data_IF_099525146717
#
_entry.id   IF_099525146717
#
_cell.length_a   1.000
_cell.length_b   1.000
_cell.length_c   1.000
_cell.angle_alpha   90.00
_cell.angle_beta   90.00
_cell.angle_gamma   90.00
#
_symmetry.space_group_name_H-M   'P 1'
#
loop_
_entity.id
_entity.type
_entity.pdbx_description
1 polymer ?
#
# COMPACT_ATOMS: atom_id res chain seq x y z
N UNK A 1 -6.69 8.40 -2.31
CA UNK A 1 -7.24 7.50 -3.30
C UNK A 1 -6.01 6.35 -4.00
N UNK A 2 -6.63 5.17 -4.07
CA UNK A 2 -5.61 4.42 -5.18
C UNK A 2 -5.44 4.40 -6.32
N UNK A 3 -4.38 3.69 -6.78
CA UNK A 3 -3.97 3.65 -8.19
C UNK A 3 -4.45 3.42 -9.18
N UNK A 4 -5.87 2.32 -8.59
CA UNK A 4 -6.77 1.96 -9.57
C UNK A 4 -7.79 3.34 -10.02
N UNK A 5 -8.19 3.86 -8.75
CA UNK A 5 -8.98 5.26 -8.82
C UNK A 5 -8.31 6.26 -9.40
N UNK A 6 -7.40 6.52 -9.41
CA UNK A 6 -6.37 7.80 -10.24
C UNK A 6 -6.96 7.27 -11.66
N UNK A 7 -5.68 5.87 -12.01
CA UNK A 7 -5.90 5.65 -13.46
C UNK A 7 -7.23 5.88 -14.02
N UNK A 8 -8.24 5.26 -13.04
CA UNK A 8 -9.64 5.37 -13.79
C UNK A 8 -10.55 6.80 -13.69
N UNK A 9 -9.59 7.84 -13.14
CA UNK A 9 -10.24 9.47 -13.27
C UNK A 9 -9.61 9.90 -14.51
N UNK A 10 -8.55 9.37 -14.47
CA UNK A 10 -7.42 9.55 -15.85
C UNK A 10 -7.78 9.22 -17.25
N UNK A 11 -9.28 8.46 -17.42
CA UNK A 11 -8.58 7.04 -18.19
C UNK A 11 -7.75 6.36 -19.05
N UNK A 12 -6.79 5.82 -17.74
CA UNK A 12 -5.74 5.49 -18.02
C UNK A 12 -5.69 4.29 -17.68
N UNK A 13 -6.33 3.19 -18.40
CA UNK A 13 -6.77 1.53 -17.65
C UNK A 13 -5.76 0.52 -17.96
N UNK A 14 -4.59 0.69 -18.80
CA UNK A 14 -3.66 -0.50 -19.51
C UNK A 14 -2.94 -0.93 -18.18
N UNK A 15 -2.34 -0.08 -16.83
CA UNK A 15 -2.01 -1.19 -16.28
C UNK A 15 -2.83 -1.20 -14.71
N UNK A 16 -4.11 -1.07 -14.97
CA UNK A 16 -5.42 -1.61 -13.82
C UNK A 16 -4.41 -3.51 -13.38
N UNK A 17 -4.22 -3.87 -14.59
CA UNK A 17 -4.02 -5.69 -13.89
C UNK A 17 -2.65 -6.09 -14.64
N UNK A 18 -1.60 -5.02 -15.32
CA UNK A 18 -0.42 -4.99 -15.67
C UNK A 18 0.70 -4.62 -15.39
N UNK A 19 1.75 -4.85 -14.59
CA UNK A 19 2.34 -4.84 -13.65
C UNK A 19 3.10 -3.71 -14.12
N UNK A 20 3.09 -2.40 -13.59
CA UNK A 20 4.02 -1.22 -13.86
C UNK A 20 6.10 -1.66 -13.62
N UNK A 21 6.57 -1.72 -14.52
CA UNK A 21 8.46 -1.86 -14.66
C UNK A 21 8.54 -0.31 -14.13
N UNK A 22 8.06 0.53 -13.90
CA UNK A 22 8.07 2.23 -14.15
C UNK A 22 7.51 2.95 -13.48
N UNK A 23 7.34 3.88 -12.52
CA UNK A 23 6.40 5.09 -12.30
C UNK A 23 5.47 5.51 -13.84
N UNK A 24 4.63 5.87 -13.74
CA UNK A 24 3.80 6.23 -14.89
C UNK A 24 2.99 8.11 -14.23
N UNK A 25 2.87 9.22 -15.15
CA UNK A 25 2.64 9.96 -15.13
C UNK A 25 0.82 10.02 -15.09
N UNK A 26 -0.17 10.37 -15.28
CA UNK A 26 -1.70 10.12 -15.34
C UNK A 26 -1.64 12.16 -15.41
N UNK A 27 -3.00 12.26 -15.72
CA UNK A 27 -2.88 13.93 -15.93
C UNK A 27 -4.80 13.94 -15.50
N UNK A 28 -5.25 14.84 -14.07
CA UNK A 28 -6.35 14.59 -13.10
C UNK A 28 -6.65 16.16 -12.61
N UNK A 29 -7.29 16.58 -13.83
CA UNK A 29 -8.01 17.90 -13.58
C UNK A 29 -7.25 18.93 -13.66
N UNK A 30 -6.19 18.58 -14.05
CA UNK A 30 -5.10 19.32 -15.04
C UNK A 30 -4.05 19.50 -14.24
N UNK A 31 -3.95 18.60 -13.36
CA UNK A 31 -2.26 18.30 -12.29
C UNK A 31 -2.03 16.76 -12.82
N UNK A 32 -0.95 16.96 -12.83
CA UNK A 32 0.61 16.01 -12.52
C UNK A 32 0.11 14.68 -11.77
N UNK A 33 0.25 13.53 -11.38
CA UNK A 33 -0.19 12.53 -10.65
C UNK A 33 1.02 11.52 -11.40
N UNK A 34 1.59 11.11 -10.36
CA UNK A 34 2.95 10.11 -10.10
C UNK A 34 2.17 8.76 -9.56
N UNK A 35 2.35 7.39 -10.61
CA UNK A 35 1.56 6.50 -9.66
C UNK A 35 2.90 5.81 -9.96
N UNK A 36 3.29 4.85 -8.69
CA UNK A 36 4.49 4.38 -8.55
C UNK A 36 4.49 3.04 -9.14
N UNK A 37 5.86 3.11 -9.85
CA UNK A 37 6.20 1.47 -10.25
C UNK A 37 5.60 0.15 -9.13
N UNK A 38 5.89 -1.16 -10.13
CA UNK A 38 5.68 -2.25 -9.40
C UNK A 38 7.21 -3.16 -9.35
N UNK A 39 8.37 -2.28 -9.41
CA UNK A 39 9.25 -3.06 -9.70
C UNK A 39 9.42 -4.37 -8.51
N UNK A 40 9.60 -4.23 -6.89
CA UNK A 40 9.39 -5.43 -6.21
C UNK A 40 8.72 -6.70 -6.10
N UNK A 41 7.32 -6.30 -7.15
CA UNK A 41 6.83 -7.55 -7.45
C UNK A 41 6.98 -8.46 -8.30
N UNK A 42 6.76 -9.76 -7.69
CA UNK A 42 8.02 -10.97 -8.97
C UNK A 42 7.18 -12.32 -8.53
N UNK A 43 5.98 -12.43 -9.98
CA UNK A 43 5.25 -13.56 -9.68
C UNK A 43 5.93 -15.00 -9.31
N UNK A 44 7.06 -14.90 -9.78
CA UNK A 44 8.03 -16.32 -9.32
C UNK A 44 8.18 -15.88 -7.33
N UNK A 45 8.12 -15.02 -7.31
CA UNK A 45 7.73 -14.91 -5.44
C UNK A 45 6.56 -15.30 -5.02
N UNK A 46 5.81 -15.47 -5.04
CA UNK A 46 4.10 -15.89 -5.23
C UNK A 46 3.72 -17.37 -5.22
N UNK A 47 2.98 -17.69 -4.40
CA UNK A 47 2.27 -18.71 -4.11
C UNK A 47 0.70 -18.56 -4.74
N UNK A 48 -0.04 -18.96 -5.61
CA UNK A 48 -0.85 -18.54 -6.33
C UNK A 48 -2.19 -19.52 -5.41
N UNK A 49 -2.68 -18.81 -4.93
CA UNK A 49 -4.13 -19.30 -4.19
C UNK A 49 -5.60 -19.44 -5.45
N UNK A 50 -6.41 -20.73 -5.37
CA UNK A 50 -7.98 -20.56 -5.70
C UNK A 50 -7.43 -20.22 -7.44
N UNK A 51 -6.24 -20.55 -8.30
CA UNK A 51 -6.52 -20.11 -9.42
C UNK A 51 -6.42 -18.49 -9.45
N UNK A 52 -5.91 -17.72 -8.54
CA UNK A 52 -5.29 -16.30 -8.82
C UNK A 52 -4.26 -16.49 -9.92
N UNK A 53 -4.61 -15.30 -10.84
CA UNK A 53 -3.16 -15.01 -11.65
C UNK A 53 -2.38 -13.76 -11.27
N UNK A 54 -1.22 -13.63 -11.27
CA UNK A 54 -0.73 -12.46 -11.54
C UNK A 54 -1.38 -11.22 -11.86
N UNK A 55 -2.26 -11.25 -12.57
CA UNK A 55 -3.20 -10.01 -12.91
C UNK A 55 -4.08 -9.57 -12.06
N UNK A 56 -4.76 -10.78 -11.48
CA UNK A 56 -5.43 -10.36 -10.35
C UNK A 56 -4.82 -9.87 -9.20
N UNK A 57 -3.72 -9.95 -8.40
CA UNK A 57 -2.45 -10.18 -7.59
C UNK A 57 -2.38 -8.26 -8.18
N UNK A 58 -2.38 -7.81 -9.46
CA UNK A 58 -1.85 -6.52 -9.15
C UNK A 58 -3.15 -5.77 -9.79
N UNK A 59 -4.16 -6.19 -9.81
CA UNK A 59 -5.58 -5.53 -9.75
C UNK A 59 -5.96 -5.28 -8.35
N UNK A 60 -5.95 -6.19 -7.49
CA UNK A 60 -5.87 -6.42 -6.09
C UNK A 60 -5.11 -5.33 -5.00
N UNK A 61 -3.72 -5.29 -5.58
CA UNK A 61 -2.83 -4.31 -5.22
C UNK A 61 -3.53 -2.72 -5.59
N UNK A 62 -3.72 -2.39 -6.89
CA UNK A 62 -4.09 -1.24 -7.61
C UNK A 62 -5.44 -0.47 -6.58
N UNK A 63 -5.84 -1.24 -6.26
CA UNK A 63 -7.32 -1.17 -5.80
C UNK A 63 -7.44 -0.30 -4.05
N UNK A 64 -6.03 -0.35 -3.87
CA UNK A 64 -5.60 -0.62 -2.25
C UNK A 64 -5.01 0.98 -2.09
N UNK A 65 -5.24 1.60 -0.93
CA UNK A 65 -4.54 2.55 -0.40
C UNK A 65 -4.02 1.64 0.86
N UNK A 66 -2.33 1.89 0.97
CA UNK A 66 -1.45 1.08 2.25
C UNK A 66 -0.91 1.88 2.71
N UNK A 67 -1.19 1.48 4.13
CA UNK A 67 -0.62 2.11 5.23
C UNK A 67 0.13 1.28 6.21
N UNK A 68 1.54 1.25 6.83
CA UNK A 68 2.34 0.72 6.76
C UNK A 68 2.54 0.94 8.92
N UNK A 69 2.94 0.00 9.27
CA UNK A 69 3.07 0.27 11.01
C UNK A 69 4.10 0.96 11.06
N UNK A 70 3.96 1.95 11.83
CA UNK A 70 5.45 2.69 12.48
C UNK A 70 4.75 3.15 14.10
N UNK A 71 6.13 4.23 14.30
CA UNK A 71 6.11 4.35 15.97
C UNK A 71 6.16 5.64 16.16
N UNK A 72 6.28 6.72 16.93
CA UNK A 72 6.02 8.11 17.53
C UNK A 72 7.45 8.46 16.67
N UNK A 73 8.51 7.93 16.50
CA UNK A 73 9.74 8.52 15.78
C UNK A 73 9.96 8.06 14.59
N UNK A 74 9.17 7.82 13.82
CA UNK A 74 9.09 7.22 12.40
C UNK A 74 8.64 5.99 11.99
N UNK A 75 8.61 5.22 10.90
CA UNK A 75 8.63 4.33 10.47
C UNK A 75 9.52 2.78 11.05
N UNK A 76 8.90 1.88 11.30
CA UNK A 76 9.58 0.74 11.30
C UNK A 76 10.92 0.85 9.98
N UNK A 77 11.80 -0.29 10.32
CA UNK A 77 12.73 -1.06 9.63
C UNK A 77 12.39 -0.97 7.77
N UNK A 78 10.89 -1.78 7.54
CA UNK A 78 10.66 -1.92 6.65
C UNK A 78 9.87 -0.86 5.43
N UNK A 79 9.57 0.08 6.69
CA UNK A 79 9.21 1.37 5.70
C UNK A 79 10.56 2.42 5.57
N UNK A 80 11.42 2.14 6.43
CA UNK A 80 12.72 3.30 6.00
C UNK A 80 13.45 3.02 4.84
N UNK A 81 13.60 1.48 4.75
CA UNK A 81 14.56 0.56 3.49
C UNK A 81 13.54 1.13 2.01
N UNK A 82 11.98 1.22 2.47
CA UNK A 82 11.24 1.45 0.78
C UNK A 82 11.54 3.36 1.07
N UNK A 83 11.69 3.95 1.85
CA UNK A 83 11.54 5.52 1.89
C UNK A 83 13.07 5.74 1.51
N UNK A 84 13.96 4.85 1.83
CA UNK A 84 15.34 4.81 1.47
C UNK A 84 15.10 4.65 -0.56
N UNK A 85 14.88 3.48 -0.98
CA UNK A 85 15.21 3.34 -2.26
C UNK A 85 14.34 4.08 -3.13
N UNK A 86 13.79 5.12 -2.88
CA UNK A 86 12.71 5.70 -3.80
C UNK A 86 12.93 7.11 -2.81
N UNK A 87 14.09 7.52 -2.58
CA UNK A 87 14.62 9.05 -2.01
C UNK A 87 14.54 9.89 -3.17
N UNK A 88 14.88 9.48 -4.41
CA UNK A 88 15.04 10.47 -5.67
C UNK A 88 13.70 10.57 -6.10
N UNK A 89 12.68 9.89 -5.40
CA UNK A 89 11.15 10.46 -6.03
C UNK A 89 10.85 11.42 -5.06
N UNK A 90 11.98 12.41 -4.12
CA UNK A 90 11.47 13.01 -3.40
C UNK A 90 10.47 12.69 -2.13
N UNK A 91 10.09 11.54 -1.65
CA UNK A 91 8.75 10.94 -1.03
C UNK A 91 8.48 11.88 -0.07
N UNK A 92 7.58 11.89 0.23
CA UNK A 92 7.05 12.87 1.84
C UNK A 92 6.10 11.35 2.33
N UNK A 93 6.55 11.59 3.71
CA UNK A 93 5.74 10.38 4.75
C UNK A 93 4.38 11.11 5.69
N UNK A 94 3.43 10.74 5.19
CA UNK A 94 2.34 11.27 5.83
C UNK A 94 2.26 9.50 7.47
N UNK A 95 2.38 10.50 8.58
CA UNK A 95 2.32 10.07 9.48
C UNK A 95 0.99 10.34 10.32
N UNK A 96 -0.34 9.21 10.81
CA UNK A 96 -1.28 9.30 11.12
C UNK A 96 -1.63 8.50 12.29
N UNK A 97 -1.60 9.05 13.46
CA UNK A 97 -2.49 7.84 14.58
C UNK A 97 -3.78 6.96 14.16
N UNK A 98 -3.43 5.74 14.26
CA UNK A 98 -4.48 4.69 13.63
C UNK A 98 -5.75 4.40 14.18
N UNK A 99 -6.03 5.44 15.41
CA UNK A 99 -7.36 5.43 16.25
C UNK A 99 -7.76 6.51 15.32
N UNK A 100 -7.77 7.65 14.95
CA UNK A 100 -8.05 8.52 14.29
C UNK A 100 -8.06 8.49 12.51
N UNK A 101 -7.62 7.76 12.13
CA UNK A 101 -7.51 7.09 10.97
C UNK A 101 -8.78 6.25 11.09
N UNK A 102 -8.70 5.40 11.42
CA UNK A 102 -10.03 4.24 12.05
C UNK A 102 -11.48 4.86 11.95
N UNK A 103 -11.52 6.13 12.67
CA UNK A 103 -12.60 7.47 13.75
C UNK A 103 -13.03 8.20 12.19
N UNK A 104 -12.25 8.78 11.46
CA UNK A 104 -12.37 9.06 10.37
C UNK A 104 -12.99 8.54 8.52
N UNK A 105 -12.67 6.83 9.19
CA UNK A 105 -13.00 6.34 7.68
C UNK A 105 -13.93 4.94 8.67
N UNK A 106 -14.97 5.78 9.56
CA UNK A 106 -15.57 4.29 10.44
C UNK A 106 -16.59 3.79 9.22
N UNK A 107 -17.01 3.97 8.18
CA UNK A 107 -18.21 3.50 6.94
C UNK A 107 -17.34 3.12 6.15
N UNK A 108 -15.72 2.71 6.17
CA UNK A 108 -15.37 1.82 5.56
C UNK A 108 -14.30 0.48 6.49
N UNK A 109 -14.20 -0.85 5.97
CA UNK A 109 -13.95 -1.05 6.90
C UNK A 109 -12.67 -1.80 6.64
N UNK A 110 -11.43 -1.66 7.25
CA UNK A 110 -10.06 -1.89 7.09
C UNK A 110 -10.08 -3.35 7.07
N UNK A 111 -8.89 -3.43 5.72
CA UNK A 111 -8.24 -5.04 5.76
C UNK A 111 -6.94 -4.84 6.29
N UNK A 112 -6.38 -5.98 6.47
CA UNK A 112 -5.24 -6.18 7.40
C UNK A 112 -4.38 -7.52 6.50
N UNK A 113 -2.86 -7.18 6.34
CA UNK A 113 -2.39 -8.09 5.94
C UNK A 113 -1.33 -8.59 6.74
N UNK A 114 -0.71 -9.54 6.93
CA UNK A 114 0.43 -10.27 7.62
C UNK A 114 1.90 -10.48 6.78
N UNK A 115 1.56 -9.84 5.34
CA UNK A 115 2.62 -10.09 4.34
C UNK A 115 2.76 -7.86 4.18
N UNK A 116 4.19 -7.90 3.28
CA UNK A 116 4.41 -7.36 2.80
C UNK A 116 3.16 -7.60 1.33
N UNK A 117 2.50 -6.71 0.63
CA UNK A 117 1.92 -7.36 -0.94
C UNK A 117 2.31 -7.05 -1.64
N UNK A 118 2.92 -6.11 -1.57
CA UNK A 118 3.98 -5.44 -3.03
C UNK A 118 5.43 -6.17 -2.86
N UNK A 119 6.23 -6.43 -2.36
CA UNK A 119 7.50 -7.31 -2.43
C UNK A 119 6.83 -8.43 -1.79
N UNK A 120 6.56 -9.80 -2.14
CA UNK A 120 6.89 -11.02 -1.94
C UNK A 120 7.98 -11.47 -2.10
N UNK A 121 8.52 -12.50 -1.04
CA UNK A 121 9.55 -13.35 -1.08
C UNK A 121 9.42 -14.69 -0.81
N UNK A 122 10.50 -15.45 -1.32
CA UNK A 122 10.47 -16.52 -1.06
C UNK A 122 11.10 -16.91 0.69
N UNK A 123 10.17 -17.58 1.03
CA UNK A 123 10.73 -18.35 2.64
C UNK A 123 11.05 -20.21 2.34
N UNK A 124 12.02 -20.28 2.66
CA UNK A 124 12.49 -21.76 3.03
C UNK A 124 12.38 -22.84 1.71
N UNK A 125 12.37 -21.47 0.46
CA UNK A 125 12.30 -22.00 -1.06
C UNK A 125 10.11 -21.98 -1.45
N UNK A 126 9.72 -21.80 -0.30
CA UNK A 126 8.23 -21.02 -0.67
C UNK A 126 7.83 -20.05 -0.79
N UNK A 127 7.10 -19.90 -2.22
CA UNK A 127 6.70 -18.60 -2.37
C UNK A 127 5.92 -18.00 -1.36
N UNK A 128 5.61 -16.53 -1.37
CA UNK A 128 4.41 -15.74 -0.27
C UNK A 128 3.14 -16.12 -0.51
N UNK A 129 2.32 -16.55 0.09
CA UNK A 129 0.96 -16.99 -0.32
C UNK A 129 0.10 -15.60 -1.16
N UNK A 130 -0.52 -16.18 -2.02
CA UNK A 130 -1.35 -14.48 -2.72
C UNK A 130 -2.60 -15.10 -3.19
N UNK A 131 -3.52 -15.03 -2.37
CA UNK A 131 -4.97 -15.02 -3.12
C UNK A 131 -6.02 -14.13 -2.55
N UNK A 132 -7.24 -14.66 -2.59
CA UNK A 132 -8.79 -14.01 -2.01
C UNK A 132 -8.28 -13.42 -0.54
N UNK A 133 -7.50 -14.24 0.42
CA UNK A 133 -7.56 -14.05 1.88
C UNK A 133 -6.03 -13.23 1.86
N UNK A 134 -5.64 -12.20 1.10
CA UNK A 134 -4.02 -11.56 1.16
C UNK A 134 -4.71 -10.29 2.04
N UNK A 135 -6.07 -9.50 2.07
CA UNK A 135 -6.21 -8.57 2.77
C UNK A 135 -7.49 -9.22 3.11
N UNK A 136 -7.65 -9.43 4.58
CA UNK A 136 -8.91 -10.23 5.72
C UNK A 136 -9.38 -8.48 6.45
N UNK A 137 -10.45 -9.02 6.84
CA UNK A 137 -11.44 -8.22 7.93
C UNK A 137 -10.10 -8.91 9.22
N UNK A 138 -10.25 -7.87 9.99
CA UNK A 138 -10.19 -7.96 11.82
C UNK A 138 -10.43 -9.67 12.02
N UNK A 139 -11.92 -10.18 12.05
CA UNK A 139 -12.73 -10.75 12.37
C UNK A 139 -12.62 -11.96 11.75
N UNK A 140 -11.82 -11.91 10.47
CA UNK A 140 -11.01 -13.39 9.71
C UNK A 140 -10.14 -13.38 9.68
N UNK A 141 -8.86 -12.64 10.79
CA UNK A 141 -7.70 -13.07 10.46
C UNK A 141 -7.28 -13.72 11.33
N UNK A 142 -6.50 -14.78 11.02
CA UNK A 142 -5.88 -15.98 11.85
C UNK A 142 -4.54 -15.75 12.88
N UNK A 143 -4.25 -14.37 12.29
CA UNK A 143 -3.21 -14.06 13.02
C UNK A 143 -3.58 -12.44 14.00
N UNK A 144 -2.22 -12.13 14.79
CA UNK A 144 -2.54 -10.96 15.65
C UNK A 144 -2.33 -9.63 15.07
N UNK A 145 -2.78 -8.75 16.02
CA UNK A 145 -2.60 -7.32 15.30
C UNK A 145 -1.02 -6.76 15.65
N UNK A 146 -0.05 -7.50 16.05
CA UNK A 146 1.32 -7.69 15.97
C UNK A 146 2.16 -8.38 14.85
N UNK A 147 1.53 -9.46 14.56
CA UNK A 147 1.42 -9.75 13.09
C UNK A 147 0.86 -9.17 11.33
N UNK A 148 0.11 -7.91 11.97
CA UNK A 148 -0.14 -7.43 10.73
C UNK A 148 1.39 -6.67 10.15
N UNK A 149 1.72 -6.26 9.05
CA UNK A 149 2.60 -5.75 7.87
C UNK A 149 1.71 -4.80 7.39
N UNK A 150 0.51 -4.82 6.95
CA UNK A 150 -0.22 -3.61 5.72
C UNK A 150 -1.50 -3.88 6.91
N UNK A 151 -2.22 -2.21 7.06
CA UNK A 151 -3.38 -2.05 6.84
C UNK A 151 -3.55 -1.34 5.52
N UNK A 152 -4.98 -1.93 5.04
CA UNK A 152 -5.44 -1.12 3.78
C UNK A 152 -7.03 -0.81 3.97
N UNK A 153 -7.44 0.32 2.67
CA UNK A 153 -8.65 0.29 2.28
C UNK A 153 -8.37 0.74 1.19
N UNK A 154 -10.10 -0.08 0.33
CA UNK A 154 -10.48 -0.07 -0.82
C UNK A 154 -10.62 1.01 -1.23
N UNK A 155 -10.07 1.49 -2.68
CA UNK A 155 -10.52 2.66 -3.18
C UNK A 155 -9.66 3.96 -2.76
N UNK A 156 -10.56 4.61 -1.58
CA UNK A 156 -9.78 5.58 -1.06
C UNK A 156 -10.17 5.32 0.41
N UNK A 157 -9.15 6.59 1.01
CA UNK A 157 -9.41 6.75 2.61
C UNK A 157 -9.72 8.66 2.67
N UNK A 158 -10.28 8.92 4.07
CA UNK A 158 -9.93 9.85 4.32
C UNK A 158 -8.88 10.03 5.50
N UNK A 159 -8.24 11.30 4.90
CA UNK A 159 -7.26 11.83 5.83
C UNK A 159 -7.75 12.87 6.90
N UNK A 160 -7.83 11.79 8.49
CA UNK A 160 -7.76 12.87 9.86
C UNK A 160 -7.45 14.20 9.74
N UNK A 161 -7.71 15.26 10.65
CA UNK A 161 -6.74 16.70 10.87
C UNK A 161 -5.82 16.75 11.45
N UNK A 162 -5.76 15.56 11.86
CA UNK A 162 -4.47 15.27 12.97
C UNK A 162 -3.39 14.48 12.07
N UNK A 163 -2.80 15.08 11.04
CA UNK A 163 -1.51 13.59 9.74
C UNK A 163 -0.68 14.96 10.13
N UNK A 164 0.64 14.35 10.49
CA UNK A 164 2.02 14.85 10.21
C UNK A 164 2.60 14.45 9.00
N UNK A 165 3.53 15.42 8.63
CA UNK A 165 4.17 15.15 7.36
C UNK A 165 5.74 15.55 8.17
N UNK A 166 6.66 14.60 6.73
CA UNK A 166 8.06 14.62 6.91
C UNK A 166 8.64 14.71 5.33
N UNK A 167 9.43 14.89 5.33
CA UNK A 167 10.64 14.41 3.83
C UNK A 167 11.50 13.48 4.28
N UNK A 168 11.92 13.27 5.56
CA UNK A 168 12.54 12.59 6.20
C UNK A 168 12.14 11.51 7.38
N UNK A 169 12.67 10.23 7.29
CA UNK A 169 11.71 9.28 8.29
C UNK A 169 11.83 9.65 9.50
N UNK A 170 13.19 10.40 9.62
CA UNK A 170 13.75 11.05 11.61
C UNK A 170 12.73 12.14 11.39
N UNK A 171 11.86 13.11 10.95
CA UNK A 171 11.46 14.28 11.01
C UNK A 171 12.21 15.40 10.46
N UNK A 172 12.15 16.44 10.79
CA UNK A 172 11.00 16.81 11.78
C UNK A 172 9.73 16.99 11.34
N UNK A 173 9.01 16.57 11.87
CA UNK A 173 7.36 16.19 11.85
C UNK A 173 6.47 17.53 11.70
N UNK A 174 5.56 18.03 10.82
CA UNK A 174 5.41 19.47 10.96
C UNK A 174 3.58 18.64 10.65
N UNK A 175 2.83 19.80 11.13
CA UNK A 175 1.26 19.37 10.85
C UNK A 175 0.63 19.56 9.40
N UNK A 176 0.19 18.89 8.83
CA UNK A 176 -0.37 19.24 7.27
C UNK A 176 -1.62 20.34 7.15
#
# INVERSE_FOLDING_TARGET
MSAAALMRQAKETTYLRSKRQSSIQVTINKRLVSIRDQQPLYAGNVAFQDGYLFEDLIEMLNERVFFWPGRPDGPIDYGQRHFERYMNDHPVILRIKTADLFQCNNSVSPLYCRYNSGSPRCSKGHGSPRGPSTFVKAVDADFTASATVEITFVDQVTLPKRVEISNSTRGPWRLL
#
